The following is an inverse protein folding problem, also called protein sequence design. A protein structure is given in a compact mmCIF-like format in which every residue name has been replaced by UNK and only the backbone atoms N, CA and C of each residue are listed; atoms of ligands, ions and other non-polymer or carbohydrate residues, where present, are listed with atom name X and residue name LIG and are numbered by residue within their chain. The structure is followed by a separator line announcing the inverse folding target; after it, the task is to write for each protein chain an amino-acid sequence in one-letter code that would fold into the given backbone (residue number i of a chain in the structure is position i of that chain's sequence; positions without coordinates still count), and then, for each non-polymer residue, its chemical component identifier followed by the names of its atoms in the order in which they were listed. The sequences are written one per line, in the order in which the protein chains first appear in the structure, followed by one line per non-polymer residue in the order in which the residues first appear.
data_IF_251622351819
#
_entry.id   IF_251622351819
#
_cell.length_a   1.000
_cell.length_b   1.000
_cell.length_c   1.000
_cell.angle_alpha   90.00
_cell.angle_beta   90.00
_cell.angle_gamma   90.00
#
_symmetry.space_group_name_H-M   'P 1'
#
loop_
_entity.id
_entity.type
_entity.pdbx_description
1 polymer ?
#
# COMPACT_ATOMS: atom_id res chain seq x y z
N UNK A 1 21.54 -6.50 -20.65
CA UNK A 1 20.92 -6.77 -19.47
C UNK A 1 20.95 -8.36 -19.12
N UNK A 2 21.57 -8.76 -18.16
CA UNK A 2 21.41 -10.05 -18.18
C UNK A 2 20.61 -10.90 -16.99
N UNK A 3 20.15 -12.05 -17.87
CA UNK A 3 18.94 -12.56 -16.66
C UNK A 3 19.34 -13.35 -15.61
N UNK A 4 19.29 -13.88 -14.33
CA UNK A 4 20.30 -14.23 -13.11
C UNK A 4 18.83 -15.54 -13.37
N UNK A 5 19.11 -16.74 -14.44
CA UNK A 5 18.02 -17.99 -14.37
C UNK A 5 17.87 -18.75 -13.19
N UNK A 6 18.26 -18.75 -11.89
CA UNK A 6 18.26 -19.68 -10.56
C UNK A 6 17.43 -18.92 -9.88
N UNK A 7 16.69 -17.23 -10.19
CA UNK A 7 15.88 -16.78 -9.53
C UNK A 7 14.48 -16.22 -10.26
N UNK A 8 14.36 -17.10 -11.39
CA UNK A 8 13.03 -16.74 -12.40
C UNK A 8 12.39 -18.06 -12.20
N UNK A 9 11.12 -17.61 -12.15
CA UNK A 9 10.01 -18.93 -11.90
C UNK A 9 9.15 -18.27 -13.51
N UNK A 10 9.11 -19.16 -14.44
CA UNK A 10 7.70 -19.05 -16.09
C UNK A 10 7.64 -20.24 -15.62
N UNK A 11 6.11 -20.23 -15.90
CA UNK A 11 5.06 -21.07 -16.21
C UNK A 11 4.82 -21.72 -14.70
N UNK A 12 4.81 -21.36 -13.62
CA UNK A 12 4.20 -21.90 -12.11
C UNK A 12 3.21 -21.32 -11.45
N UNK A 13 2.10 -22.75 -11.53
CA UNK A 13 1.06 -22.49 -10.95
C UNK A 13 0.70 -21.58 -9.77
N UNK A 14 2.05 -21.63 -9.05
CA UNK A 14 2.13 -20.94 -7.41
C UNK A 14 3.49 -20.10 -7.45
N UNK A 15 3.86 -19.05 -7.20
CA UNK A 15 4.85 -18.13 -6.84
C UNK A 15 5.39 -17.12 -5.66
N UNK A 16 6.59 -17.07 -5.58
CA UNK A 16 6.54 -15.56 -4.82
C UNK A 16 6.68 -14.00 -5.71
N UNK A 17 6.15 -13.21 -6.05
CA UNK A 17 6.11 -11.91 -6.05
C UNK A 17 5.91 -11.07 -5.52
N UNK A 18 6.83 -10.15 -5.50
CA UNK A 18 7.14 -8.99 -4.31
C UNK A 18 6.69 -9.38 -2.98
N UNK A 19 7.43 -10.38 -2.08
CA UNK A 19 6.89 -10.79 -1.11
C UNK A 19 5.64 -10.94 -0.86
N UNK A 20 4.56 -11.42 -2.12
CA UNK A 20 3.69 -12.16 -1.99
C UNK A 20 3.54 -13.72 -2.57
N UNK A 21 2.79 -14.29 -1.97
CA UNK A 21 2.58 -15.47 -2.84
C UNK A 21 1.67 -15.25 -3.55
N UNK A 22 1.58 -15.84 -5.13
CA UNK A 22 0.46 -15.73 -6.16
C UNK A 22 0.36 -16.79 -6.33
N UNK A 23 -1.25 -17.34 -6.75
CA UNK A 23 -1.42 -18.68 -7.04
C UNK A 23 -2.01 -18.36 -8.18
N UNK A 24 -2.42 -19.19 -9.01
CA UNK A 24 -3.58 -19.28 -10.55
C UNK A 24 -5.07 -18.27 -9.83
N UNK A 25 -5.06 -18.77 -8.71
CA UNK A 25 -6.81 -18.08 -7.95
C UNK A 25 -6.80 -17.17 -7.55
N UNK A 26 -5.49 -16.41 -6.72
CA UNK A 26 -5.58 -15.71 -5.71
C UNK A 26 -3.87 -15.18 -5.40
N UNK A 27 -4.29 -14.12 -5.22
CA UNK A 27 -2.97 -13.47 -4.10
C UNK A 27 -3.38 -13.78 -2.59
N UNK A 28 -2.36 -14.57 -2.24
CA UNK A 28 -2.26 -14.92 -0.51
C UNK A 28 -1.87 -14.01 0.21
N UNK A 29 -2.38 -13.55 1.12
CA UNK A 29 -2.01 -12.13 1.84
C UNK A 29 -0.65 -12.80 2.84
N UNK A 30 0.26 -11.93 2.86
CA UNK A 30 1.14 -12.09 3.78
C UNK A 30 0.84 -11.55 5.30
N UNK A 31 0.52 -12.80 6.24
CA UNK A 31 -0.04 -12.14 7.39
C UNK A 31 0.95 -11.57 8.15
N UNK A 32 1.92 -11.76 8.26
CA UNK A 32 3.49 -10.97 9.18
C UNK A 32 3.69 -9.46 8.37
N UNK A 33 3.04 -8.50 6.88
CA UNK A 33 2.95 -7.47 6.57
C UNK A 33 1.57 -7.19 6.76
N UNK A 34 0.38 -7.59 7.50
CA UNK A 34 -0.72 -7.22 8.35
C UNK A 34 -0.23 -6.68 9.55
N UNK A 35 0.27 -8.08 10.75
CA UNK A 35 0.65 -7.85 11.88
C UNK A 35 1.67 -6.22 11.88
N UNK A 36 2.46 -5.90 11.10
CA UNK A 36 3.28 -4.97 10.80
C UNK A 36 2.47 -3.62 10.64
N UNK A 37 1.49 -3.76 10.31
CA UNK A 37 0.55 -2.54 9.55
C UNK A 37 -0.27 -2.20 11.46
N UNK A 38 -0.98 -3.59 11.56
CA UNK A 38 -2.01 -3.77 13.02
C UNK A 38 -0.85 -2.99 14.23
N UNK A 39 0.14 -3.33 14.09
CA UNK A 39 1.00 -2.62 15.08
C UNK A 39 1.75 -1.48 15.15
N UNK A 40 0.99 -0.90 14.02
CA UNK A 40 2.03 0.42 13.65
C UNK A 40 1.66 1.29 14.61
N UNK A 41 2.45 1.89 14.88
CA UNK A 41 2.20 3.32 16.53
C UNK A 41 1.40 4.35 15.35
N UNK A 42 0.80 5.20 16.23
CA UNK A 42 -0.09 6.45 16.01
C UNK A 42 1.17 7.31 15.34
N UNK A 43 1.02 7.95 14.25
CA UNK A 43 1.71 8.86 13.64
C UNK A 43 1.75 10.18 13.91
N UNK A 44 2.34 10.33 14.36
CA UNK A 44 2.93 11.74 15.24
C UNK A 44 3.73 12.81 14.12
N UNK A 45 4.39 12.16 13.36
CA UNK A 45 5.45 13.02 12.16
C UNK A 45 5.09 13.42 11.06
N UNK A 46 4.64 15.11 10.90
CA UNK A 46 4.45 14.87 9.09
C UNK A 46 5.25 14.50 8.23
N UNK A 47 6.33 14.72 8.27
CA UNK A 47 6.72 12.97 7.64
C UNK A 47 6.68 12.05 7.41
N UNK A 48 6.00 11.10 8.34
CA UNK A 48 5.45 9.94 8.19
C UNK A 48 4.21 9.49 7.67
N UNK A 49 3.23 10.88 8.09
CA UNK A 49 1.80 10.90 7.15
C UNK A 49 2.37 10.96 5.83
N UNK A 50 2.92 11.63 5.51
CA UNK A 50 3.28 11.90 3.52
C UNK A 50 3.59 10.88 3.36
N UNK A 51 4.80 9.83 3.68
CA UNK A 51 5.22 8.71 3.30
C UNK A 51 4.34 7.36 3.26
N UNK A 52 3.47 7.59 4.37
CA UNK A 52 2.14 6.44 3.85
C UNK A 52 0.84 7.06 2.65
N UNK A 53 0.94 8.14 2.84
CA UNK A 53 0.25 8.65 2.04
C UNK A 53 0.50 8.41 0.20
N UNK A 54 2.04 8.68 0.20
CA UNK A 54 2.96 8.14 -1.06
C UNK A 54 2.53 6.57 -1.20
N UNK A 55 3.22 5.75 -0.50
CA UNK A 55 2.71 4.42 -0.32
C UNK A 55 1.28 4.16 -0.71
N UNK A 56 -0.09 5.12 -0.40
CA UNK A 56 -1.07 4.37 -0.34
C UNK A 56 -1.23 4.97 -1.71
N UNK A 57 -0.95 5.88 -2.15
CA UNK A 57 -1.07 6.81 -3.96
C UNK A 57 0.04 5.37 -5.08
N UNK A 58 1.23 5.33 -4.40
CA UNK A 58 0.99 4.36 -5.51
C UNK A 58 0.50 3.24 -5.28
N UNK A 59 -0.20 2.12 -4.12
CA UNK A 59 -0.77 1.60 -4.51
C UNK A 59 -2.12 1.50 -4.81
N UNK A 60 -2.71 2.64 -5.14
CA UNK A 60 -4.24 3.07 -5.53
C UNK A 60 -4.37 3.20 -6.98
N UNK A 61 -3.21 2.73 -8.03
CA UNK A 61 -2.98 2.66 -9.17
C UNK A 61 -3.06 1.30 -9.78
N UNK A 62 -2.67 0.23 -9.05
CA UNK A 62 -3.50 -0.92 -9.03
C UNK A 62 -4.61 -1.97 -8.63
N UNK A 63 -5.19 -0.95 -7.81
CA UNK A 63 -6.81 -1.14 -7.36
C UNK A 63 -7.53 -0.67 -8.11
N UNK A 64 -8.39 -1.64 -8.08
CA UNK A 64 -9.87 -1.23 -9.04
C UNK A 64 -10.87 -0.39 -8.22
N UNK A 65 -11.30 0.99 -8.34
CA UNK A 65 -11.59 1.54 -7.52
C UNK A 65 -11.41 1.87 -6.30
N UNK A 66 -10.35 1.98 -6.05
CA UNK A 66 -9.73 1.71 -4.33
C UNK A 66 -10.23 3.21 -3.77
N UNK A 67 -10.41 4.30 -4.36
CA UNK A 67 -10.82 5.74 -3.48
C UNK A 67 -11.95 5.46 -2.93
N UNK A 68 -13.12 4.94 -3.80
CA UNK A 68 -14.31 4.68 -3.26
C UNK A 68 -14.69 3.50 -1.94
N UNK A 69 -13.57 2.29 -2.54
CA UNK A 69 -13.59 0.79 -1.14
C UNK A 69 -12.64 1.30 -0.46
N UNK A 70 -12.20 2.53 -0.05
CA UNK A 70 -11.14 3.37 0.71
C UNK A 70 -11.62 4.51 1.47
N UNK A 71 -12.93 5.07 1.48
CA UNK A 71 -13.03 6.59 1.78
C UNK A 71 -12.95 6.50 3.38
N UNK A 72 -13.18 5.79 4.13
CA UNK A 72 -12.48 6.02 5.49
C UNK A 72 -11.48 6.36 5.91
N UNK A 73 -10.23 5.19 5.46
CA UNK A 73 -8.72 6.10 5.32
C UNK A 73 -8.46 7.16 4.81
N UNK A 74 -9.28 7.57 3.93
CA UNK A 74 -8.68 9.15 3.00
C UNK A 74 -8.94 10.21 4.32
N UNK A 75 -10.51 9.91 4.75
CA UNK A 75 -10.93 10.59 6.07
C UNK A 75 -9.93 10.68 6.88
N UNK A 76 -9.61 9.17 7.77
CA UNK A 76 -8.13 9.22 8.35
C UNK A 76 -6.92 10.45 8.10
N UNK A 77 -6.76 9.49 7.05
CA UNK A 77 -5.28 10.93 7.02
C UNK A 77 -5.49 12.40 6.60
N UNK A 78 -6.74 12.52 6.01
CA UNK A 78 -6.89 13.98 6.18
C UNK A 78 -7.23 14.63 7.77
N UNK A 79 -7.65 14.00 8.53
CA UNK A 79 -7.81 14.35 9.60
C UNK A 79 -6.55 14.41 10.61
N UNK A 80 -5.66 13.24 10.44
CA UNK A 80 -4.31 13.52 10.86
C UNK A 80 -3.25 14.39 10.09
N UNK A 81 -3.56 14.72 8.74
CA UNK A 81 -3.01 16.07 8.08
C UNK A 81 -3.15 17.23 8.90
N UNK A 82 -4.48 17.55 8.87
CA UNK A 82 -4.95 18.76 9.70
C UNK A 82 -4.22 19.09 11.22
N UNK A 83 -4.48 17.96 11.76
CA UNK A 83 -3.87 18.11 13.50
C UNK A 83 -2.67 18.28 13.38
N UNK A 84 -1.62 18.06 12.62
CA UNK A 84 -0.25 18.17 12.28
C UNK A 84 -0.10 19.61 11.30
N UNK A 85 -1.05 20.08 11.09
CA UNK A 85 -1.22 21.68 10.55
C UNK A 85 -0.90 21.88 9.11
N UNK A 86 -1.22 20.64 8.25
CA UNK A 86 -0.82 21.14 6.85
C UNK A 86 -2.21 21.40 6.34
N UNK A 87 -2.36 22.65 5.10
CA UNK A 87 -3.19 22.93 4.67
C UNK A 87 -3.60 21.94 3.88
N UNK A 88 -5.01 21.56 3.41
CA UNK A 88 -5.58 20.82 2.26
C UNK A 88 -4.99 20.98 1.16
N UNK A 89 -3.96 20.67 0.54
CA UNK A 89 -4.21 20.42 -0.85
C UNK A 89 -5.24 19.35 -1.48
N UNK A 90 -6.26 19.84 -1.80
CA UNK A 90 -7.05 18.99 -2.55
C UNK A 90 -6.75 18.33 -3.85
N UNK A 91 -6.09 17.21 -3.73
CA UNK A 91 -5.52 16.61 -4.98
C UNK A 91 -5.25 14.93 -4.75
N UNK A 92 -6.24 13.98 -4.33
CA UNK A 92 -6.23 12.82 -3.71
C UNK A 92 -7.42 12.29 -4.62
N UNK A 93 -8.56 13.02 -5.14
CA UNK A 93 -10.04 12.45 -5.46
C UNK A 93 -10.07 12.94 -6.58
N UNK A 94 -9.22 13.33 -7.56
CA UNK A 94 -9.36 13.77 -9.09
C UNK A 94 -8.65 12.28 -9.55
#
# INVERSE_FOLDING_TARGET
MKLNWVKYAFGVRSGHFLSYIVTEKSIEVNLNKIRSIQKMKVLVNLNEVQRLAGRIAALSKFISRFAERNLPLFKALSKLRISLGMRSANSLLD
#
